data_IF_176618907990
#
_entry.id   IF_176618907990
#
_cell.length_a   1.000
_cell.length_b   1.000
_cell.length_c   1.000
_cell.angle_alpha   90.00
_cell.angle_beta   90.00
_cell.angle_gamma   90.00
#
_symmetry.space_group_name_H-M   'P 1'
#
loop_
_entity.id
_entity.type
_entity.pdbx_description
1 polymer ?
#
# COMPACT_ATOMS: atom_id res chain seq x y z
N UNK A 1 16.23 7.24 -29.48
CA UNK A 1 15.54 7.27 -30.66
C UNK A 1 14.70 6.64 -29.68
N UNK A 2 13.56 7.32 -29.59
CA UNK A 2 12.39 6.63 -28.09
C UNK A 2 11.23 6.71 -29.13
N UNK A 3 10.98 5.11 -29.82
CA UNK A 3 9.65 4.77 -30.14
C UNK A 3 8.98 4.59 -29.25
N UNK A 4 7.66 5.85 -29.09
CA UNK A 4 6.11 5.69 -28.46
C UNK A 4 5.64 5.31 -29.76
N UNK A 5 4.55 3.66 -29.13
CA UNK A 5 3.77 3.44 -30.13
C UNK A 5 2.55 3.59 -29.05
N UNK A 6 1.82 4.75 -29.59
CA UNK A 6 0.34 5.34 -29.32
C UNK A 6 -0.72 4.09 -30.25
N UNK A 7 -1.67 3.70 -29.63
CA UNK A 7 -2.66 2.95 -30.22
C UNK A 7 -4.06 3.18 -29.71
N UNK A 8 -4.78 3.82 -30.51
CA UNK A 8 -5.83 4.66 -30.03
C UNK A 8 -7.09 3.72 -30.49
N UNK A 9 -8.10 3.92 -30.21
CA UNK A 9 -9.70 3.85 -30.79
C UNK A 9 -10.31 2.52 -30.82
N UNK A 10 -11.49 1.92 -30.64
CA UNK A 10 -12.79 2.92 -30.14
C UNK A 10 -14.02 2.13 -29.89
N UNK A 11 -15.30 1.94 -29.25
CA UNK A 11 -16.22 0.72 -28.87
C UNK A 11 -17.52 1.06 -29.28
N UNK A 12 -17.89 0.22 -29.95
CA UNK A 12 -19.48 0.13 -30.37
C UNK A 12 -20.12 -1.18 -30.63
N UNK A 13 -21.32 -1.62 -30.09
CA UNK A 13 -22.68 -1.21 -29.51
C UNK A 13 -23.04 -2.78 -29.35
N UNK A 14 -23.91 -2.62 -28.04
CA UNK A 14 -24.99 -3.47 -27.72
C UNK A 14 -26.34 -3.43 -28.67
N UNK A 15 -26.81 -4.37 -29.57
CA UNK A 15 -28.27 -4.48 -29.93
C UNK A 15 -28.87 -5.95 -29.60
N UNK A 16 -29.70 -6.12 -28.59
CA UNK A 16 -30.33 -7.21 -28.59
C UNK A 16 -31.73 -6.98 -29.39
N UNK A 17 -32.23 -8.17 -29.94
CA UNK A 17 -33.22 -8.78 -30.59
C UNK A 17 -33.87 -10.14 -30.14
N UNK A 18 -34.65 -10.70 -29.04
CA UNK A 18 -35.47 -11.77 -28.91
C UNK A 18 -36.33 -12.20 -29.90
N UNK A 19 -35.73 -13.49 -30.58
CA UNK A 19 -36.51 -13.93 -30.92
C UNK A 19 -37.24 -15.31 -30.68
N UNK A 20 -38.68 -15.87 -30.71
CA UNK A 20 -39.12 -16.86 -30.09
C UNK A 20 -39.04 -18.43 -30.46
N UNK A 21 -38.92 -19.41 -29.30
CA UNK A 21 -38.60 -20.74 -29.01
C UNK A 21 -39.61 -21.33 -29.77
N UNK A 22 -39.22 -22.60 -30.79
CA UNK A 22 -40.43 -23.02 -31.87
C UNK A 22 -39.39 -24.80 -31.65
N UNK A 23 -40.16 -25.51 -30.80
CA UNK A 23 -39.48 -26.51 -31.00
C UNK A 23 -39.79 -28.22 -31.93
N UNK A 24 -39.34 -28.18 -33.10
CA UNK A 24 -39.92 -29.18 -34.00
C UNK A 24 -38.94 -30.53 -33.77
N UNK A 25 -38.99 -31.47 -33.21
CA UNK A 25 -38.42 -32.75 -33.39
C UNK A 25 -38.22 -33.35 -34.71
N UNK A 26 -36.77 -33.49 -35.20
CA UNK A 26 -36.02 -34.01 -36.21
C UNK A 26 -34.68 -33.71 -36.36
N UNK A 27 -33.99 -35.15 -36.21
CA UNK A 27 -32.96 -35.74 -36.33
C UNK A 27 -32.14 -35.07 -37.56
N UNK A 28 -31.97 -33.70 -37.20
CA UNK A 28 -31.43 -33.06 -38.21
C UNK A 28 -30.01 -32.78 -37.82
N UNK A 29 -28.81 -33.39 -38.42
CA UNK A 29 -27.48 -33.18 -38.47
C UNK A 29 -27.20 -32.39 -39.00
N UNK A 30 -27.86 -31.25 -38.52
CA UNK A 30 -27.41 -29.40 -38.97
C UNK A 30 -25.49 -29.75 -38.88
N UNK A 31 -24.97 -29.27 -39.77
CA UNK A 31 -23.48 -29.42 -39.46
C UNK A 31 -23.48 -28.25 -38.56
N UNK A 32 -22.99 -28.86 -37.15
CA UNK A 32 -22.55 -28.10 -36.19
C UNK A 32 -21.60 -26.65 -37.20
N UNK A 33 -21.71 -25.07 -37.44
CA UNK A 33 -20.76 -24.48 -37.95
C UNK A 33 -19.81 -24.14 -37.63
N UNK A 34 -18.72 -24.76 -37.72
CA UNK A 34 -17.68 -24.36 -37.00
C UNK A 34 -17.54 -23.03 -36.51
N UNK A 35 -17.31 -23.10 -34.64
CA UNK A 35 -16.77 -22.15 -34.29
C UNK A 35 -15.69 -20.92 -34.82
N UNK A 36 -15.90 -20.10 -34.80
CA UNK A 36 -14.78 -18.59 -35.44
C UNK A 36 -13.52 -18.96 -34.01
N UNK A 37 -12.30 -19.31 -34.26
CA UNK A 37 -11.39 -19.32 -33.40
C UNK A 37 -10.12 -18.27 -33.18
N UNK A 38 -10.28 -17.65 -34.92
CA UNK A 38 -9.69 -16.69 -34.96
C UNK A 38 -9.12 -15.53 -34.17
N UNK A 39 -10.44 -15.24 -33.14
CA UNK A 39 -9.67 -14.32 -31.93
C UNK A 39 -8.83 -14.94 -30.77
N UNK A 40 -9.46 -15.79 -30.50
CA UNK A 40 -8.79 -16.71 -29.56
C UNK A 40 -7.24 -17.81 -29.78
N UNK A 41 -7.06 -17.57 -31.51
CA UNK A 41 -5.86 -17.67 -31.71
C UNK A 41 -5.13 -16.76 -31.73
N UNK A 42 -5.44 -15.45 -31.75
CA UNK A 42 -4.69 -14.33 -32.35
C UNK A 42 -4.19 -14.07 -30.88
N UNK A 43 -4.81 -13.88 -29.77
CA UNK A 43 -4.85 -13.91 -28.05
C UNK A 43 -3.84 -14.41 -27.84
N UNK A 44 -3.93 -15.99 -27.87
CA UNK A 44 -3.04 -17.42 -27.50
C UNK A 44 -1.68 -16.52 -28.24
N UNK A 45 -1.13 -16.74 -29.15
CA UNK A 45 0.01 -16.44 -30.09
C UNK A 45 0.56 -14.92 -29.03
N UNK A 46 0.22 -13.88 -28.95
CA UNK A 46 -0.03 -12.91 -28.87
C UNK A 46 0.28 -13.19 -26.52
N UNK A 47 -0.15 -13.91 -25.88
CA UNK A 47 0.04 -14.23 -24.89
C UNK A 47 1.33 -15.33 -24.72
N UNK A 48 1.25 -15.92 -25.42
CA UNK A 48 2.53 -17.00 -25.81
C UNK A 48 3.89 -15.87 -26.18
N UNK A 49 4.12 -15.03 -26.74
CA UNK A 49 5.40 -14.44 -26.91
C UNK A 49 5.41 -13.78 -25.70
N UNK A 50 4.44 -13.01 -24.54
CA UNK A 50 4.77 -12.43 -23.76
C UNK A 50 4.78 -13.29 -22.72
N UNK A 51 4.26 -14.01 -22.52
CA UNK A 51 4.46 -15.11 -21.23
C UNK A 51 6.17 -15.72 -21.38
N UNK A 52 6.98 -16.18 -23.00
CA UNK A 52 8.17 -16.18 -22.82
C UNK A 52 9.23 -15.34 -22.83
N UNK A 53 8.96 -14.19 -22.72
CA UNK A 53 9.55 -13.04 -22.93
C UNK A 53 9.94 -12.61 -20.94
N UNK A 54 8.70 -13.09 -20.73
CA UNK A 54 8.54 -12.05 -18.88
C UNK A 54 9.30 -13.40 -18.15
N UNK A 55 10.04 -12.39 -17.57
CA UNK A 55 11.09 -13.07 -16.07
C UNK A 55 10.20 -12.97 -14.99
N UNK A 56 10.26 -13.82 -13.87
CA UNK A 56 9.80 -13.52 -12.60
C UNK A 56 10.90 -13.43 -11.15
N UNK A 57 10.25 -12.66 -10.49
CA UNK A 57 11.23 -12.20 -9.65
C UNK A 57 11.00 -10.89 -8.82
N UNK A 58 12.02 -10.51 -8.16
CA UNK A 58 11.20 -9.43 -7.09
C UNK A 58 11.70 -7.85 -7.47
N UNK A 59 12.64 -8.05 -8.70
CA UNK A 59 12.73 -6.40 -8.80
C UNK A 59 11.98 -5.96 -9.98
N UNK A 60 12.12 -4.38 -10.03
CA UNK A 60 11.80 -3.70 -11.23
C UNK A 60 12.13 -3.87 -12.42
N UNK A 61 10.75 -4.08 -12.94
CA UNK A 61 10.52 -4.79 -14.59
C UNK A 61 10.32 -6.56 -14.67
N UNK A 62 10.87 -6.94 -13.56
CA UNK A 62 10.17 -8.53 -13.53
C UNK A 62 8.91 -8.53 -12.99
N UNK A 63 7.68 -9.64 -13.28
CA UNK A 63 6.87 -9.84 -12.81
C UNK A 63 7.21 -10.71 -11.60
N UNK A 64 5.97 -10.71 -10.44
CA UNK A 64 6.06 -11.30 -8.85
C UNK A 64 6.37 -12.47 -8.87
N UNK A 65 6.91 -13.22 -8.48
CA UNK A 65 7.09 -14.98 -8.73
C UNK A 65 5.71 -15.86 -8.21
N UNK A 66 5.89 -16.56 -9.40
CA UNK A 66 4.82 -17.68 -9.31
C UNK A 66 3.24 -16.56 -10.17
N UNK A 67 3.48 -15.26 -10.15
CA UNK A 67 2.26 -14.86 -11.47
C UNK A 67 2.27 -15.51 -12.88
N UNK A 68 3.50 -16.35 -13.71
CA UNK A 68 2.85 -16.88 -14.39
C UNK A 68 2.24 -18.25 -14.83
N UNK A 69 2.05 -19.16 -13.22
CA UNK A 69 1.69 -19.94 -12.68
C UNK A 69 0.07 -19.79 -13.51
N UNK A 70 -0.76 -18.97 -13.16
CA UNK A 70 -2.24 -18.70 -13.65
C UNK A 70 -2.30 -18.33 -14.84
N UNK A 71 -1.13 -17.84 -15.46
CA UNK A 71 -0.98 -17.17 -16.97
C UNK A 71 -0.87 -18.38 -17.72
N UNK A 72 -0.42 -19.30 -17.32
CA UNK A 72 -0.08 -20.75 -17.94
C UNK A 72 -1.35 -21.58 -18.19
N UNK A 73 -1.90 -21.40 -16.85
CA UNK A 73 -2.86 -22.53 -17.21
C UNK A 73 -4.00 -22.02 -17.89
N UNK A 74 -3.89 -20.93 -17.91
CA UNK A 74 -5.23 -20.18 -18.83
C UNK A 74 -4.92 -19.97 -20.22
N UNK A 75 -3.38 -19.94 -20.19
CA UNK A 75 -3.17 -20.17 -21.67
C UNK A 75 -3.43 -21.64 -22.42
N UNK A 76 -2.80 -22.76 -21.60
CA UNK A 76 -3.15 -23.95 -21.71
C UNK A 76 -4.47 -24.35 -21.87
N UNK A 77 -5.43 -23.97 -20.97
CA UNK A 77 -7.12 -24.20 -21.60
C UNK A 77 -7.54 -23.70 -22.60
N UNK A 78 -6.95 -21.98 -22.98
CA UNK A 78 -7.47 -21.59 -24.13
C UNK A 78 -6.56 -22.37 -25.50
N UNK A 79 -5.25 -22.55 -25.41
CA UNK A 79 -5.13 -23.64 -26.47
C UNK A 79 -5.95 -25.12 -26.67
N UNK A 80 -6.01 -25.41 -25.61
CA UNK A 80 -6.84 -27.11 -25.47
C UNK A 80 -8.48 -26.87 -25.99
N UNK A 81 -9.11 -25.48 -25.76
CA UNK A 81 -10.10 -24.95 -26.48
C UNK A 81 -10.40 -24.45 -27.70
N UNK A 82 -9.53 -23.91 -28.85
CA UNK A 82 -8.90 -23.80 -30.01
C UNK A 82 -8.94 -25.35 -30.60
N UNK A 83 -8.24 -25.76 -30.03
CA UNK A 83 -7.58 -27.20 -30.76
C UNK A 83 -9.35 -28.37 -31.20
N UNK A 84 -10.07 -27.94 -30.36
CA UNK A 84 -11.47 -29.04 -30.19
C UNK A 84 -12.41 -28.62 -31.08
N UNK A 85 -13.19 -29.05 -32.30
CA UNK A 85 -14.24 -28.99 -32.72
C UNK A 85 -15.58 -29.18 -31.96
N UNK A 86 -16.14 -29.68 -31.19
CA UNK A 86 -16.35 -29.84 -30.44
C UNK A 86 -17.12 -28.85 -29.63
N UNK A 87 -16.58 -27.58 -29.54
CA UNK A 87 -16.83 -26.35 -28.84
C UNK A 87 -17.34 -25.69 -29.30
N UNK A 88 -18.62 -25.34 -29.06
CA UNK A 88 -19.49 -23.97 -29.03
C UNK A 88 -18.89 -23.01 -29.34
N UNK A 89 -19.34 -21.38 -29.89
CA UNK A 89 -18.85 -20.52 -30.36
C UNK A 89 -18.86 -19.86 -28.27
N UNK A 90 -20.11 -20.06 -27.87
CA UNK A 90 -19.78 -19.08 -26.55
C UNK A 90 -18.93 -19.58 -26.11
N UNK A 91 -18.61 -21.06 -25.59
CA UNK A 91 -17.31 -21.28 -25.46
C UNK A 91 -15.42 -21.01 -25.54
N UNK A 92 -15.83 -20.35 -26.95
CA UNK A 92 -14.97 -20.30 -27.45
C UNK A 92 -14.07 -18.64 -26.86
N UNK A 93 -15.63 -18.03 -26.45
CA UNK A 93 -16.04 -16.88 -26.32
C UNK A 93 -15.18 -16.42 -24.73
N UNK A 94 -15.89 -17.39 -24.23
CA UNK A 94 -15.09 -17.48 -22.73
C UNK A 94 -14.28 -18.28 -22.47
N UNK A 95 -13.37 -18.62 -23.23
CA UNK A 95 -12.20 -18.88 -23.31
C UNK A 95 -11.65 -17.47 -24.05
N UNK A 96 -11.60 -16.97 -24.63
CA UNK A 96 -10.98 -15.69 -24.72
C UNK A 96 -11.44 -14.48 -23.56
N UNK A 97 -12.37 -14.61 -23.57
CA UNK A 97 -12.40 -13.63 -21.76
C UNK A 97 -11.55 -13.89 -20.72
N UNK A 98 -11.35 -15.69 -19.99
CA UNK A 98 -10.75 -15.75 -19.34
C UNK A 98 -9.21 -15.71 -19.65
N UNK A 99 -8.97 -15.81 -20.84
CA UNK A 99 -7.28 -15.65 -21.53
C UNK A 99 -7.13 -14.39 -20.85
N UNK A 100 -7.47 -13.17 -21.33
CA UNK A 100 -7.76 -11.61 -21.01
C UNK A 100 -7.87 -11.24 -20.05
N UNK A 101 -8.35 -12.05 -18.36
CA UNK A 101 -8.53 -11.82 -17.18
C UNK A 101 -7.47 -12.22 -16.69
N UNK A 102 -7.05 -13.23 -16.84
CA UNK A 102 -5.31 -14.01 -16.47
C UNK A 102 -4.35 -13.00 -16.80
N UNK A 103 -4.53 -12.31 -18.40
CA UNK A 103 -3.42 -11.28 -19.27
C UNK A 103 -3.42 -10.06 -18.20
N UNK A 104 -4.72 -9.60 -18.25
CA UNK A 104 -4.36 -8.66 -16.84
C UNK A 104 -4.19 -8.54 -15.98
N UNK A 105 -4.27 -9.89 -14.90
CA UNK A 105 -4.07 -10.38 -14.08
C UNK A 105 -2.19 -10.54 -13.67
N UNK A 106 -1.75 -11.23 -14.60
CA UNK A 106 -0.20 -10.86 -14.83
C UNK A 106 -0.03 -9.54 -15.34
N UNK A 107 -0.30 -8.66 -15.86
CA UNK A 107 0.03 -7.45 -16.56
C UNK A 107 0.63 -6.50 -14.45
N UNK A 108 -0.79 -7.05 -13.73
CA UNK A 108 -0.61 -6.38 -12.45
C UNK A 108 0.15 -6.68 -11.61
N UNK A 109 1.14 -7.87 -11.86
CA UNK A 109 2.47 -8.34 -10.95
C UNK A 109 3.51 -7.45 -11.51
N UNK A 110 3.36 -6.62 -13.00
CA UNK A 110 4.68 -6.28 -13.26
C UNK A 110 5.39 -5.17 -11.81
N UNK A 111 6.48 -5.84 -11.39
CA UNK A 111 7.04 -4.45 -10.44
C UNK A 111 7.74 -3.29 -11.29
N UNK A 112 6.85 -2.58 -10.52
CA UNK A 112 7.07 -1.18 -11.30
C UNK A 112 8.38 -0.60 -10.22
N UNK A 113 9.15 0.14 -10.92
CA UNK A 113 10.49 1.21 -10.06
C UNK A 113 9.39 2.38 -9.50
N UNK A 114 8.98 2.38 -8.33
CA UNK A 114 8.53 3.30 -7.57
C UNK A 114 9.22 4.97 -7.23
N UNK A 115 8.51 5.63 -7.80
CA UNK A 115 9.10 6.83 -8.17
C UNK A 115 10.35 7.46 -6.86
N UNK A 116 11.52 7.40 -7.21
CA UNK A 116 12.37 8.12 -6.28
C UNK A 116 12.25 9.74 -6.58
N UNK A 117 11.89 10.46 -7.29
CA UNK A 117 11.60 11.76 -7.43
C UNK A 117 10.59 12.10 -6.16
N UNK A 118 9.79 10.98 -5.94
CA UNK A 118 8.82 11.80 -4.71
C UNK A 118 8.69 11.10 -3.47
N UNK A 119 10.19 10.51 -3.40
CA UNK A 119 10.30 9.72 -1.97
C UNK A 119 10.60 10.62 -1.27
N UNK A 120 10.52 11.25 -0.17
CA UNK A 120 10.76 11.82 0.96
C UNK A 120 11.83 11.78 1.74
N UNK A 121 11.75 10.42 2.30
CA UNK A 121 12.36 9.44 2.96
C UNK A 121 12.11 8.13 3.43
N UNK A 122 13.46 7.41 3.25
CA UNK A 122 13.60 5.80 3.45
C UNK A 122 14.32 5.71 4.48
N UNK A 123 14.12 5.44 6.06
CA UNK A 123 14.32 4.68 6.84
C UNK A 123 14.50 3.46 6.40
N UNK A 124 15.71 2.60 6.28
CA UNK A 124 15.54 1.04 5.99
C UNK A 124 15.95 1.02 7.30
N UNK A 125 16.21 1.37 8.48
CA UNK A 125 16.87 0.83 9.45
C UNK A 125 17.85 -0.60 9.36
N UNK A 126 18.83 -0.65 8.62
CA UNK A 126 20.31 -1.56 8.52
C UNK A 126 21.07 -0.99 9.31
N UNK A 127 21.07 -1.48 10.52
CA UNK A 127 22.30 -0.88 11.70
C UNK A 127 21.82 0.88 12.18
N UNK A 128 20.96 1.64 11.20
CA UNK A 128 20.91 2.76 12.05
C UNK A 128 19.70 3.80 11.54
N UNK A 129 19.49 4.83 12.04
CA UNK A 129 18.21 5.54 12.23
C UNK A 129 18.25 6.56 10.80
N UNK A 130 19.61 6.06 10.20
CA UNK A 130 19.68 7.26 8.64
C UNK A 130 18.33 7.12 7.32
N UNK A 131 18.41 8.36 7.23
CA UNK A 131 17.59 8.43 5.54
C UNK A 131 18.52 8.29 4.49
N UNK A 132 17.95 7.16 3.75
CA UNK A 132 18.61 6.03 2.76
C UNK A 132 18.50 7.07 1.14
N UNK A 133 17.69 8.32 1.74
CA UNK A 133 17.59 8.73 0.23
C UNK A 133 18.93 10.85 0.33
N UNK A 134 18.74 10.55 -0.92
CA UNK A 134 19.54 12.07 -0.44
C UNK A 134 19.40 12.95 0.56
N UNK A 135 17.82 13.30 0.97
CA UNK A 135 17.54 14.79 1.94
C UNK A 135 17.44 14.83 3.17
N UNK A 136 18.41 13.90 3.91
CA UNK A 136 18.99 13.40 4.64
C UNK A 136 18.41 13.33 5.96
N UNK A 137 17.35 12.79 5.59
CA UNK A 137 16.37 13.36 6.95
C UNK A 137 16.38 12.49 8.38
N UNK A 138 17.84 12.32 8.35
CA UNK A 138 18.34 11.43 9.64
C UNK A 138 17.32 11.68 10.93
N UNK A 139 17.21 10.23 11.67
CA UNK A 139 16.48 10.15 13.25
C UNK A 139 17.22 10.20 14.46
N UNK A 140 17.39 10.33 14.66
CA UNK A 140 17.83 9.94 16.45
C UNK A 140 16.67 9.21 17.32
N UNK A 141 17.64 8.37 17.80
CA UNK A 141 16.91 7.67 19.27
C UNK A 141 16.86 8.20 20.24
N UNK A 142 15.52 7.85 20.91
CA UNK A 142 15.21 9.15 22.10
C UNK A 142 13.95 8.11 23.32
N UNK A 143 14.57 8.97 24.15
CA UNK A 143 13.62 8.15 25.43
C UNK A 143 12.49 8.60 25.38
N UNK A 144 11.35 8.01 25.40
CA UNK A 144 10.04 8.98 25.67
C UNK A 144 9.02 9.07 26.92
N UNK A 145 8.14 9.61 26.70
CA UNK A 145 7.39 10.26 27.94
C UNK A 145 6.56 8.57 28.39
N UNK A 146 6.54 8.30 30.13
CA UNK A 146 5.36 7.18 30.49
C UNK A 146 4.82 7.41 31.29
N UNK A 147 3.84 6.70 31.70
CA UNK A 147 3.03 7.13 33.27
C UNK A 147 1.99 7.46 32.85
N UNK A 148 0.63 7.57 33.68
CA UNK A 148 -0.80 8.10 33.79
C UNK A 148 -0.04 9.66 33.83
N UNK A 149 -1.56 10.28 33.86
CA UNK A 149 -1.23 11.68 34.55
C UNK A 149 -0.91 13.03 33.56
N UNK A 150 -1.12 13.95 34.11
CA UNK A 150 -0.79 15.09 32.87
C UNK A 150 0.87 15.60 32.98
N UNK A 151 2.19 14.75 34.04
CA UNK A 151 3.13 15.08 34.25
C UNK A 151 3.68 13.63 33.92
N UNK A 152 3.75 13.47 32.27
CA UNK A 152 4.87 12.34 31.95
C UNK A 152 6.34 12.24 32.94
N UNK A 153 6.59 10.78 33.19
CA UNK A 153 7.59 10.25 33.40
C UNK A 153 8.42 9.73 32.10
N UNK A 154 9.68 9.44 32.30
CA UNK A 154 10.46 8.86 31.13
C UNK A 154 10.88 7.71 31.11
N UNK A 155 10.41 7.40 30.26
CA UNK A 155 10.47 5.60 29.60
C UNK A 155 12.18 4.75 29.94
N UNK A 156 13.42 5.95 30.14
CA UNK A 156 14.57 5.99 30.59
C UNK A 156 15.27 4.26 29.26
N UNK A 157 14.12 3.90 27.63
CA UNK A 157 14.98 2.98 26.98
C UNK A 157 15.12 3.67 25.62
N UNK A 158 15.73 3.50 24.88
CA UNK A 158 15.96 4.13 23.65
C UNK A 158 15.42 2.69 23.01
N UNK A 159 15.19 3.34 21.38
CA UNK A 159 14.70 1.91 20.01
C UNK A 159 16.18 1.15 19.77
N UNK A 160 15.57 -0.16 19.93
CA UNK A 160 16.60 -1.04 20.19
C UNK A 160 17.01 -1.56 18.48
N UNK A 161 18.11 -1.96 17.81
CA UNK A 161 18.13 -2.68 16.77
C UNK A 161 17.51 -4.26 16.95
N UNK A 162 17.04 -5.00 16.52
CA UNK A 162 16.68 -6.18 16.43
C UNK A 162 16.89 -6.89 14.93
N UNK A 163 16.29 -8.40 14.83
CA UNK A 163 15.84 -8.85 13.57
C UNK A 163 14.58 -8.52 12.71
N UNK A 164 14.93 -8.27 11.48
CA UNK A 164 14.06 -8.34 11.02
C UNK A 164 12.95 -9.55 10.32
N UNK A 165 11.95 -9.57 9.65
CA UNK A 165 11.09 -10.54 9.14
C UNK A 165 11.98 -11.73 8.36
N UNK A 166 13.21 -11.07 8.44
CA UNK A 166 13.75 -12.33 7.97
C UNK A 166 15.05 -12.92 8.29
N UNK A 167 14.53 -12.30 9.44
CA UNK A 167 15.75 -13.38 10.83
C UNK A 167 17.00 -12.43 10.58
N UNK A 168 17.37 -11.41 9.55
CA UNK A 168 18.64 -10.93 9.80
C UNK A 168 18.54 -9.66 10.68
N UNK A 169 19.87 -10.25 11.56
CA UNK A 169 20.23 -9.20 12.74
C UNK A 169 20.54 -7.79 12.42
N UNK A 170 20.28 -6.61 13.41
CA UNK A 170 20.45 -5.11 13.04
C UNK A 170 19.44 -4.83 11.74
N UNK A 171 18.78 -5.04 11.84
CA UNK A 171 17.65 -4.52 10.56
C UNK A 171 16.17 -4.01 10.33
N UNK A 172 15.94 -3.90 12.00
CA UNK A 172 14.65 -3.39 12.42
C UNK A 172 14.88 -2.47 13.22
N UNK A 173 14.01 -1.46 14.05
CA UNK A 173 13.77 -1.21 15.79
C UNK A 173 12.75 -1.95 16.46
N UNK A 174 12.70 -2.18 17.69
CA UNK A 174 12.02 -2.28 18.57
C UNK A 174 12.39 -0.77 19.29
N UNK A 175 10.46 -0.82 19.88
CA UNK A 175 9.72 0.40 20.37
C UNK A 175 9.47 -0.23 21.78
N UNK A 176 10.13 0.15 22.80
CA UNK A 176 8.83 -0.56 24.37
C UNK A 176 9.16 1.07 25.15
N UNK A 177 8.47 1.23 26.53
CA UNK A 177 8.83 2.37 27.37
C UNK A 177 8.40 3.79 26.63
N UNK A 178 7.84 4.05 25.90
CA UNK A 178 7.41 5.20 25.10
C UNK A 178 8.88 5.82 24.16
N UNK A 179 10.34 5.03 23.96
CA UNK A 179 11.11 5.10 23.20
C UNK A 179 10.59 4.80 21.87
N UNK A 180 11.18 6.22 20.88
CA UNK A 180 10.90 6.76 19.58
C UNK A 180 12.24 7.13 18.94
N UNK A 181 12.10 7.45 18.00
CA UNK A 181 12.96 7.98 16.76
C UNK A 181 12.38 9.32 16.37
N UNK A 182 13.22 10.47 16.96
CA UNK A 182 12.79 11.84 16.43
C UNK A 182 13.46 12.23 15.06
N UNK A 183 13.17 12.54 14.24
CA UNK A 183 13.92 13.06 13.14
C UNK A 183 13.38 14.63 12.95
N UNK A 184 14.39 15.83 12.60
CA UNK A 184 14.52 16.64 12.18
C UNK A 184 13.13 17.40 11.84
N UNK A 185 12.68 18.42 11.88
CA UNK A 185 11.13 19.09 11.22
C UNK A 185 11.95 19.58 9.70
N UNK A 186 11.24 18.77 8.56
CA UNK A 186 11.52 19.70 7.10
C UNK A 186 9.79 19.56 6.53
N UNK A 187 9.70 20.94 5.57
CA UNK A 187 9.10 21.39 5.37
C UNK A 187 8.63 20.12 4.10
N UNK A 188 9.16 19.08 3.92
CA UNK A 188 8.80 17.83 2.88
C UNK A 188 7.86 17.24 3.48
N UNK A 189 7.73 16.91 4.87
CA UNK A 189 6.70 16.13 5.68
C UNK A 189 5.49 16.85 5.97
N UNK A 190 4.98 17.95 5.20
CA UNK A 190 3.68 18.18 4.80
C UNK A 190 3.15 18.78 2.86
N UNK A 191 3.42 17.64 3.02
CA UNK A 191 2.81 17.64 1.65
C UNK A 191 1.39 17.65 1.03
N UNK A 192 1.16 18.09 0.07
CA UNK A 192 -0.46 18.23 -0.03
C UNK A 192 -0.86 16.81 -0.47
N UNK A 193 -0.18 15.58 -0.29
CA UNK A 193 -0.78 14.30 -1.16
C UNK A 193 0.54 13.97 -0.17
N UNK A 194 0.47 12.56 0.07
CA UNK A 194 1.26 11.76 0.84
C UNK A 194 0.83 10.15 0.80
N UNK A 195 1.62 9.57 0.47
CA UNK A 195 1.97 7.70 1.03
C UNK A 195 2.90 7.98 2.09
N UNK A 196 2.20 7.13 3.45
CA UNK A 196 3.84 6.48 4.40
C UNK A 196 2.99 5.02 3.87
N UNK A 197 4.19 4.28 3.83
CA UNK A 197 4.54 2.58 3.89
C UNK A 197 5.43 2.19 4.62
N UNK A 198 5.25 1.20 5.42
CA UNK A 198 5.93 0.51 6.54
C UNK A 198 6.02 -0.75 6.79
N UNK A 199 6.43 -1.74 7.78
CA UNK A 199 6.37 -2.79 8.30
C UNK A 199 6.68 -3.06 9.66
N UNK A 200 5.84 -3.39 10.16
CA UNK A 200 5.67 -3.61 11.45
C UNK A 200 4.97 -4.86 12.38
N UNK A 201 5.52 -4.98 13.71
CA UNK A 201 5.19 -6.46 14.24
C UNK A 201 4.99 -5.57 15.52
N UNK A 202 3.46 -5.29 15.78
CA UNK A 202 3.15 -4.89 17.40
C UNK A 202 3.11 -6.26 18.28
N UNK A 203 3.32 -6.12 19.64
CA UNK A 203 3.60 -7.02 20.76
C UNK A 203 2.35 -7.19 21.45
N UNK A 204 1.32 -6.38 21.53
CA UNK A 204 0.10 -6.42 22.34
C UNK A 204 -1.37 -5.72 21.79
N UNK A 205 -2.36 -5.83 22.31
CA UNK A 205 -3.90 -5.23 21.52
C UNK A 205 -4.10 -3.69 22.29
N UNK A 206 -3.02 -2.83 22.85
CA UNK A 206 -3.03 -1.73 23.13
C UNK A 206 -3.61 -1.16 22.13
N UNK A 207 -4.43 0.18 22.37
CA UNK A 207 -4.80 0.86 21.41
C UNK A 207 -3.74 2.08 21.02
N UNK A 208 -4.12 3.33 20.30
CA UNK A 208 -3.01 4.59 19.92
C UNK A 208 -1.92 3.80 19.65
N UNK A 209 -1.45 3.15 19.12
CA UNK A 209 -0.16 2.53 18.87
C UNK A 209 0.85 3.57 17.78
N UNK A 210 1.07 4.67 18.15
CA UNK A 210 1.50 5.38 17.11
C UNK A 210 2.83 5.03 16.26
N UNK A 211 2.72 4.86 14.92
CA UNK A 211 3.63 4.33 14.39
C UNK A 211 4.51 5.15 13.39
N UNK A 212 4.06 6.19 12.83
CA UNK A 212 4.76 7.79 12.75
C UNK A 212 3.74 8.87 12.81
N UNK A 213 4.10 10.06 13.35
CA UNK A 213 3.41 11.39 13.53
C UNK A 213 4.51 12.48 13.44
N UNK A 214 3.35 13.37 12.49
CA UNK A 214 3.68 14.78 12.34
C UNK A 214 2.77 16.24 13.34
N UNK A 215 2.74 16.00 14.66
CA UNK A 215 2.01 17.05 15.18
C UNK A 215 0.62 16.24 15.85
N UNK A 216 0.93 15.14 15.80
CA UNK A 216 -0.79 14.20 16.14
C UNK A 216 -1.67 14.77 15.04
N UNK A 217 -2.94 14.76 15.53
CA UNK A 217 -4.03 14.84 14.85
C UNK A 217 -4.37 16.76 14.32
N UNK A 218 -3.18 17.60 14.62
CA UNK A 218 -2.74 18.81 14.10
C UNK A 218 -2.17 18.94 13.29
N UNK A 219 -1.43 18.12 12.63
CA UNK A 219 -1.05 17.93 10.78
C UNK A 219 -1.26 16.18 10.72
N UNK A 220 -0.78 15.03 10.63
CA UNK A 220 -1.36 13.81 10.93
C UNK A 220 -0.85 12.77 11.78
N UNK A 221 -1.26 11.66 12.09
CA UNK A 221 -0.87 10.40 12.69
C UNK A 221 -1.43 9.37 12.41
N UNK A 222 -0.56 8.18 12.08
CA UNK A 222 -0.75 6.86 11.62
C UNK A 222 -0.30 6.12 12.70
N UNK A 223 -1.40 5.27 12.91
CA UNK A 223 -1.26 4.68 14.22
C UNK A 223 -1.83 3.25 13.93
N UNK A 224 -1.58 2.25 15.12
CA UNK A 224 -2.69 0.99 15.08
C UNK A 224 -3.71 1.44 16.25
N UNK A 225 -5.18 1.28 15.75
CA UNK A 225 -6.48 1.57 16.87
C UNK A 225 -6.68 -0.06 17.80
N UNK A 226 -7.54 -0.41 18.39
CA UNK A 226 -7.74 -1.43 19.10
C UNK A 226 -8.05 -2.44 18.07
N UNK A 227 -7.36 -3.82 18.37
CA UNK A 227 -7.31 -5.00 17.75
C UNK A 227 -6.40 -5.24 16.10
N UNK A 228 -5.86 -3.74 16.74
CA UNK A 228 -4.69 -3.60 15.48
C UNK A 228 -4.69 -3.10 14.08
N UNK A 229 -5.86 -2.30 14.51
CA UNK A 229 -6.58 -1.82 12.83
C UNK A 229 -6.31 -0.67 12.80
N UNK A 230 -5.24 -0.31 11.11
CA UNK A 230 -4.76 0.96 10.57
C UNK A 230 -5.79 1.89 10.67
N UNK A 231 -5.35 3.20 11.00
CA UNK A 231 -5.93 4.34 11.41
C UNK A 231 -4.86 5.36 11.12
N UNK A 232 -5.51 6.44 10.36
CA UNK A 232 -4.79 7.81 9.98
C UNK A 232 -5.68 9.33 10.37
N UNK A 233 -5.32 9.94 10.93
CA UNK A 233 -6.15 10.81 10.92
C UNK A 233 -5.14 12.58 10.35
N UNK A 234 -6.20 12.63 9.05
CA UNK A 234 -5.43 13.80 7.96
C UNK A 234 -6.11 14.73 8.92
N UNK A 235 -5.57 15.81 8.97
CA UNK A 235 -5.82 17.37 8.66
C UNK A 235 -5.55 17.81 7.59
N UNK A 236 -6.21 18.63 6.92
CA UNK A 236 -6.55 18.97 6.33
C UNK A 236 -7.09 20.85 5.95
N UNK A 237 -6.69 21.34 4.79
CA UNK A 237 -7.57 22.92 4.81
C UNK A 237 -9.02 22.92 5.35
N UNK A 238 -9.71 21.62 4.74
CA UNK A 238 -11.29 21.93 5.09
C UNK A 238 -11.59 21.13 6.44
N UNK A 239 -11.12 20.02 6.94
CA UNK A 239 -11.21 19.56 8.25
C UNK A 239 -10.35 18.47 8.86
N UNK A 240 -10.57 17.88 10.06
CA UNK A 240 -9.61 17.08 10.24
C UNK A 240 -10.84 15.71 10.27
N UNK A 241 -9.96 14.91 9.75
CA UNK A 241 -10.44 13.30 9.41
C UNK A 241 -9.84 12.41 10.03
N UNK A 242 -10.82 11.21 10.48
CA UNK A 242 -10.06 10.25 11.19
C UNK A 242 -10.56 9.11 9.95
N UNK A 243 -10.37 8.17 10.16
CA UNK A 243 -9.95 7.13 9.46
C UNK A 243 -9.34 5.87 9.45
N UNK A 244 -10.26 4.58 9.62
CA UNK A 244 -9.90 3.47 9.72
C UNK A 244 -10.32 2.90 8.59
N UNK A 245 -8.94 1.55 8.56
CA UNK A 245 -9.29 0.55 7.22
C UNK A 245 -10.55 -0.21 7.60
N UNK A 246 -11.77 0.17 8.22
CA UNK A 246 -13.10 -0.69 8.21
C UNK A 246 -12.08 -3.00 8.66
N UNK A 247 -11.79 -3.14 7.62
CA UNK A 247 -11.47 -4.53 7.27
C UNK A 247 -10.01 -4.59 7.39
N UNK A 248 -9.51 -6.09 7.85
CA UNK A 248 -7.74 -6.14 8.15
C UNK A 248 -7.14 -5.63 9.89
N UNK A 249 -6.48 -6.11 10.14
CA UNK A 249 -5.93 -6.23 11.43
C UNK A 249 -4.73 -6.14 10.97
N UNK A 250 -3.47 -5.61 11.69
CA UNK A 250 -1.70 -5.84 12.06
C UNK A 250 -2.35 -7.10 13.01
N UNK A 251 -1.74 -8.53 12.96
CA UNK A 251 -1.89 -9.29 13.93
C UNK A 251 -1.03 -9.01 15.04
N UNK A 252 -0.96 -9.52 16.43
CA UNK A 252 0.02 -9.27 17.26
C UNK A 252 0.72 -10.40 16.97
N UNK A 253 2.34 -9.90 17.07
CA UNK A 253 3.46 -10.96 17.15
C UNK A 253 3.90 -11.06 15.22
N UNK A 254 3.01 -10.59 14.48
CA UNK A 254 3.20 -10.82 13.04
C UNK A 254 3.39 -9.46 12.43
N UNK A 255 4.57 -9.76 11.52
CA UNK A 255 4.91 -8.50 10.51
C UNK A 255 3.87 -8.58 9.54
N UNK A 256 3.66 -7.40 9.25
CA UNK A 256 2.75 -6.85 8.51
C UNK A 256 3.18 -5.84 7.60
N UNK A 257 3.02 -5.47 6.50
CA UNK A 257 3.04 -4.48 5.72
C UNK A 257 2.28 -3.57 5.70
N UNK A 258 1.93 -2.19 6.46
CA UNK A 258 0.81 -1.14 6.43
C UNK A 258 0.91 -0.49 5.70
N UNK A 259 0.42 0.25 4.91
CA UNK A 259 0.38 1.54 4.04
C UNK A 259 -0.61 1.75 4.43
N UNK A 260 -0.66 3.12 4.60
CA UNK A 260 -1.68 4.77 3.60
C UNK A 260 -1.43 5.93 2.95
N UNK A 261 -2.31 6.22 2.16
CA UNK A 261 -2.09 6.75 1.15
C UNK A 261 -3.16 7.83 1.19
N UNK A 262 -2.93 9.17 0.68
CA UNK A 262 -3.81 10.66 0.67
C UNK A 262 -3.84 11.24 -0.04
N UNK A 263 -4.63 11.59 -0.91
CA UNK A 263 -4.93 12.87 -1.97
C UNK A 263 -5.86 13.21 -1.80
N UNK A 264 -6.53 15.06 -1.97
CA UNK A 264 -7.69 15.18 -2.01
C UNK A 264 -8.58 14.44 -2.42
N UNK A 265 -9.60 14.25 -1.56
CA UNK A 265 -10.75 13.29 -1.95
C UNK A 265 -10.60 11.73 -1.59
N UNK A 266 -9.57 11.60 -1.74
CA UNK A 266 -9.37 10.32 -1.64
C UNK A 266 -8.00 9.75 -0.46
N UNK A 267 -8.94 9.23 0.56
CA UNK A 267 -8.00 8.12 1.65
C UNK A 267 -7.33 6.61 1.04
N UNK A 268 -6.85 6.15 1.15
CA UNK A 268 -6.67 4.32 1.02
C UNK A 268 -5.58 3.89 2.80
N UNK A 269 -6.00 2.64 2.41
CA UNK A 269 -5.31 1.63 3.59
C UNK A 269 -4.76 0.08 2.85
N UNK A 270 -3.94 -0.27 2.56
CA UNK A 270 -3.65 -1.40 2.61
C UNK A 270 -2.45 -2.22 3.39
N UNK A 271 -2.93 -3.30 3.38
CA UNK A 271 -2.20 -4.40 4.19
C UNK A 271 -1.53 -5.38 3.26
N UNK A 272 -0.52 -5.56 3.44
CA UNK A 272 1.03 -6.91 2.46
C UNK A 272 0.11 -6.48 1.07
N UNK A 273 0.98 -5.52 0.67
CA UNK A 273 0.57 -4.99 -0.52
C UNK A 273 -1.14 -5.07 -1.13
N UNK A 274 -2.35 -5.35 -0.57
CA UNK A 274 -3.43 -5.47 -1.03
C UNK A 274 -4.40 -3.92 -0.45
N UNK A 275 -5.17 -3.69 -1.58
CA UNK A 275 -6.27 -2.74 -1.34
C UNK A 275 -6.77 -3.32 0.07
N UNK A 276 -7.44 -2.84 1.21
CA UNK A 276 -8.19 -3.26 2.00
C UNK A 276 -9.30 -1.94 2.47
N UNK A 277 -8.96 -0.17 2.23
CA UNK A 277 -9.96 0.37 2.09
C UNK A 277 -9.69 1.43 1.21
N UNK A 278 -11.05 2.18 0.85
CA UNK A 278 -11.04 3.54 0.09
C UNK A 278 -11.81 3.99 0.91
N UNK A 279 -11.52 5.28 1.37
CA UNK A 279 -12.29 6.58 1.57
C UNK A 279 -12.76 7.60 1.08
N UNK A 280 -13.34 8.26 0.11
CA UNK A 280 -14.16 9.10 -0.97
C UNK A 280 -14.29 10.32 -0.24
N UNK A 281 -14.29 10.48 0.88
CA UNK A 281 -15.06 11.27 1.79
C UNK A 281 -13.74 12.04 2.58
N UNK A 282 -12.53 12.24 2.26
CA UNK A 282 -11.33 13.07 2.95
C UNK A 282 -11.09 14.22 2.16
N UNK A 283 -11.50 15.71 2.46
CA UNK A 283 -11.63 16.44 1.63
C UNK A 283 -10.43 17.76 1.99
N UNK A 284 -9.79 18.23 0.39
CA UNK A 284 -8.80 19.40 0.73
C UNK A 284 -7.44 18.97 0.94
N UNK A 285 -6.26 20.00 0.39
CA UNK A 285 -5.19 18.87 0.39
C UNK A 285 -4.74 19.02 2.11
N UNK A 286 -3.39 18.34 2.31
CA UNK A 286 -3.00 18.39 4.00
C UNK A 286 -2.69 19.59 3.76
N UNK A 287 -3.37 20.10 5.28
CA UNK A 287 -2.07 21.88 6.08
C UNK A 287 -0.99 20.83 6.53
N UNK A 288 -0.64 22.42 6.32
CA UNK A 288 0.48 22.97 7.13
C UNK A 288 0.67 23.06 8.41
N UNK A 289 1.73 22.69 9.10
CA UNK A 289 1.36 22.18 10.71
C UNK A 289 1.98 24.09 11.04
N UNK A 290 1.41 24.91 11.81
CA UNK A 290 1.45 26.03 12.38
C UNK A 290 2.64 26.55 12.83
N UNK A 291 3.56 25.72 13.16
CA UNK A 291 5.10 25.42 13.58
C UNK A 291 5.80 24.25 13.48
N UNK A 292 7.25 24.71 13.62
CA UNK A 292 8.14 23.22 13.38
C UNK A 292 8.03 22.36 14.52
N UNK A 293 7.21 21.12 14.26
CA UNK A 293 7.56 20.07 15.36
C UNK A 293 8.09 18.90 14.41
N UNK A 294 9.09 18.20 15.46
CA UNK A 294 10.36 17.10 14.95
C UNK A 294 8.89 15.68 14.78
N UNK A 295 8.86 15.33 13.63
CA UNK A 295 8.51 14.21 13.14
C UNK A 295 9.14 13.00 14.43
N UNK A 296 8.12 12.33 14.25
CA UNK A 296 7.79 11.18 15.66
C UNK A 296 8.02 9.67 14.78
N UNK A 297 8.77 8.93 15.12
CA UNK A 297 8.20 7.38 14.41
C UNK A 297 7.98 6.55 15.89
N UNK A 298 7.25 5.87 16.20
CA UNK A 298 6.67 5.10 17.75
C UNK A 298 6.10 6.39 18.52
N UNK A 299 6.18 6.93 17.96
CA UNK A 299 5.19 8.36 19.15
C UNK A 299 4.39 8.99 18.62
N UNK A 300 3.41 9.91 19.50
CA UNK A 300 2.46 10.91 19.10
C UNK A 300 3.35 12.45 18.87
N UNK A 301 3.92 12.54 19.94
CA UNK A 301 4.85 13.71 19.87
C UNK A 301 6.47 13.65 20.25
N UNK A 302 7.42 14.04 19.82
CA UNK A 302 8.49 14.26 20.55
C UNK A 302 8.55 14.79 22.53
N UNK A 303 9.58 13.97 23.18
CA UNK A 303 8.99 14.42 24.50
C UNK A 303 9.27 15.64 25.26
N UNK A 304 9.78 16.52 24.09
CA UNK A 304 10.27 17.47 24.52
C UNK A 304 9.20 18.71 24.31
N UNK A 305 8.33 18.49 23.18
CA UNK A 305 7.56 19.08 22.90
C UNK A 305 6.02 19.59 24.03
N UNK A 306 5.71 17.78 24.55
CA UNK A 306 4.60 18.02 25.61
C UNK A 306 4.63 18.87 26.55
N UNK A 307 3.34 19.69 26.76
CA UNK A 307 3.17 20.45 27.52
C UNK A 307 3.90 22.01 27.78
N UNK A 308 4.49 21.93 26.22
CA UNK A 308 5.17 23.27 26.38
C UNK A 308 3.59 24.20 25.81
N UNK A 309 4.20 25.61 26.40
CA UNK A 309 3.27 26.94 26.09
C UNK A 309 2.99 27.04 24.68
N UNK A 310 1.15 27.21 24.27
CA UNK A 310 1.07 26.98 22.99
C UNK A 310 1.48 28.37 22.31
N UNK A 311 2.22 28.62 21.26
CA UNK A 311 2.45 30.16 20.55
C UNK A 311 0.72 30.31 19.56
N UNK A 312 1.02 32.18 19.51
CA UNK A 312 -0.03 32.53 18.95
C UNK A 312 -1.00 32.01 18.08
N UNK A 313 -2.29 31.94 18.28
CA UNK A 313 -2.91 30.75 17.48
C UNK A 313 -3.48 29.46 18.01
N UNK A 314 -2.76 29.26 18.79
CA UNK A 314 -3.07 27.62 18.83
C UNK A 314 -4.18 27.98 20.28
N UNK A 315 -4.92 26.75 20.25
CA UNK A 315 -5.51 26.57 21.62
C UNK A 315 -5.08 26.28 22.88
N UNK A 316 -5.24 26.87 24.00
CA UNK A 316 -4.75 26.26 24.89
C UNK A 316 -4.71 24.58 25.17
N UNK A 317 -3.82 24.15 25.31
CA UNK A 317 -3.63 22.41 25.83
C UNK A 317 -2.86 21.91 24.41
N UNK A 318 -2.40 22.71 23.52
CA UNK A 318 -1.87 22.42 22.34
C UNK A 318 -1.17 21.56 22.34
N UNK A 319 -0.14 21.26 23.51
CA UNK A 319 0.60 20.48 23.53
C UNK A 319 0.30 19.11 24.65
N UNK A 320 -0.27 19.67 25.00
CA UNK A 320 -1.10 18.73 26.58
C UNK A 320 -0.68 17.15 26.45
N UNK A 321 -0.28 16.73 27.03
CA UNK A 321 0.15 14.98 27.77
C UNK A 321 -1.48 14.84 28.02
N UNK A 322 -2.30 13.89 27.71
CA UNK A 322 -3.40 13.22 28.25
C UNK A 322 -3.29 11.93 28.39
N UNK A 323 -2.03 11.06 28.63
CA UNK A 323 -1.79 9.86 28.56
C UNK A 323 -0.40 9.23 27.98
N UNK A 324 0.13 8.21 27.86
CA UNK A 324 0.70 7.37 26.94
C UNK A 324 0.30 6.74 25.81
N UNK A 325 0.55 7.16 25.29
CA UNK A 325 0.34 7.18 23.65
C UNK A 325 1.28 6.26 22.34
N UNK A 326 1.77 5.36 22.47
CA UNK A 326 3.46 5.35 21.53
C UNK A 326 3.18 4.03 21.29
N UNK A 327 4.04 3.41 19.64
CA UNK A 327 3.73 2.46 19.43
C UNK A 327 5.01 1.15 20.44
N UNK A 328 4.04 0.12 20.77
CA UNK A 328 5.56 -1.24 21.27
C UNK A 328 5.31 -2.06 20.05
N UNK A 329 6.09 -2.54 19.69
CA UNK A 329 6.49 -3.50 18.51
C UNK A 329 7.77 -3.14 17.77
N UNK A 330 7.65 -3.83 17.04
CA UNK A 330 9.12 -3.73 15.97
C UNK A 330 8.53 -3.03 14.39
N UNK A 331 9.58 -1.72 13.98
CA UNK A 331 9.26 -1.62 12.72
C UNK A 331 10.43 -1.29 12.00
N UNK A 332 10.12 -1.49 10.53
CA UNK A 332 11.20 -1.74 9.96
C UNK A 332 10.91 -0.85 7.88
N UNK A 333 11.39 -0.34 7.09
CA UNK A 333 11.42 -0.51 6.02
C UNK A 333 10.47 1.23 5.84
N UNK A 334 10.35 1.75 6.59
CA UNK A 334 9.62 3.10 6.33
C UNK A 334 9.80 3.91 5.15
N UNK A 335 8.67 4.06 4.31
CA UNK A 335 9.20 4.75 3.03
C UNK A 335 7.82 5.80 3.31
N UNK A 336 8.35 7.34 3.10
CA UNK A 336 7.48 8.43 3.20
C UNK A 336 7.83 9.36 1.49
N UNK A 337 6.64 8.87 1.15
CA UNK A 337 5.94 9.58 -0.16
C UNK A 337 5.27 10.98 -0.47
N UNK A 338 5.73 11.76 -1.05
CA UNK A 338 5.04 13.63 -1.21
C UNK A 338 3.47 13.08 -1.85
N UNK A 339 3.20 11.88 -2.51
CA UNK A 339 2.16 11.96 -3.26
C UNK A 339 1.22 10.66 -2.47
N UNK A 340 0.36 10.18 -3.35
CA UNK A 340 -0.91 9.18 -2.91
C UNK A 340 0.26 8.65 -4.80
N UNK A 341 0.79 6.67 -3.98
CA UNK A 341 1.10 6.11 -4.69
C UNK A 341 0.03 5.51 -4.97
N UNK A 342 0.39 4.71 -6.47
CA UNK A 342 -1.08 3.44 -6.94
C UNK A 342 -1.13 2.34 -6.09
N UNK A 343 -1.90 1.96 -6.60
CA UNK A 343 -2.53 0.37 -6.12
C UNK A 343 -1.47 -0.64 -6.73
N UNK A 344 -0.83 -0.44 -7.95
CA UNK A 344 0.54 -1.07 -8.37
C UNK A 344 1.25 -1.34 -7.35
N UNK A 345 2.15 0.38 -7.31
CA UNK A 345 3.31 0.75 -6.79
C UNK A 345 3.40 0.42 -5.28
N UNK A 346 2.12 0.54 -4.34
CA UNK A 346 2.02 -0.49 -3.00
C UNK A 346 2.44 -2.01 -3.26
N UNK A 347 1.78 -2.40 -4.40
CA UNK A 347 1.77 -3.92 -4.19
C UNK A 347 3.55 -4.19 -4.71
N UNK A 348 4.05 -3.17 -5.79
CA UNK A 348 5.31 -3.08 -5.99
C UNK A 348 6.54 -3.21 -4.89
N UNK A 349 6.04 -2.30 -4.11
CA UNK A 349 6.71 -2.20 -2.51
C UNK A 349 6.99 -3.03 -1.89
N UNK A 350 5.61 -3.81 -1.26
CA UNK A 350 5.21 -4.79 -0.56
C UNK A 350 6.07 -6.44 -1.50
N UNK A 351 5.87 -6.33 -2.64
CA UNK A 351 6.65 -7.27 -3.26
C UNK A 351 8.60 -7.39 -3.51
N UNK A 352 9.02 -6.14 -3.49
CA UNK A 352 9.77 -5.90 -3.49
C UNK A 352 10.66 -5.94 -2.33
N UNK A 353 9.97 -5.59 -1.11
CA UNK A 353 10.26 -5.98 0.40
C UNK A 353 10.14 -7.29 1.00
N UNK A 354 8.84 -8.25 0.46
CA UNK A 354 8.61 -8.93 1.36
C UNK A 354 9.53 -10.49 1.17
N UNK A 355 10.60 -10.31 -0.22
CA UNK A 355 11.25 -11.60 -0.22
C UNK A 355 12.74 -11.03 -0.41
N UNK A 356 13.86 -11.75 -0.13
CA UNK A 356 15.51 -11.72 -0.19
C UNK A 356 16.33 -11.58 -1.46
#
# INVERSE_FOLDING_TARGET
>A
MKRHFLLLLLPWLLGGAAVLSACSDSDDDTPQVAADTSRLAALIDSVTVGYNAATEGNKPGNYATGSKAPLKTALDLATSTRGNSQYTQLQIDNATANLRRAVAAFRGSLIEDVSVANLVAYWKFEGNTDDATANGHNGTPKTGPTGPGAAPGDGATLPKLVADRFNRPNQAYEFTDGAYIEVPYAAGFNPPAMTISLWCKRFDSNDANYLLSLNRWNGFKFQLQGAGKPFLTATTTTGIFDRDAESGVVAVNTWTHVVTSYVDGTLKFYLNGALVKTWTNVQGPMKTIPEPVPLAIGQQLPKETYNRAPTAGQAAGYFEYYGPAFFKGQIDDIRFYNRALTDAEVTSIFTIENTL
#
